data_IF_206000649354
#
_entry.id   IF_206000649354
#
_cell.length_a   1.000
_cell.length_b   1.000
_cell.length_c   1.000
_cell.angle_alpha   90.00
_cell.angle_beta   90.00
_cell.angle_gamma   90.00
#
_symmetry.space_group_name_H-M   'P 1'
#
loop_
_entity.id
_entity.type
_entity.pdbx_description
1 polymer ?
#
# COMPACT_ATOMS: atom_id res chain seq x y z
N UNK A 1 10.34 8.41 9.09
CA UNK A 1 10.83 7.76 10.12
C UNK A 1 9.88 6.32 9.49
N UNK A 2 10.25 5.14 9.75
CA UNK A 2 10.06 3.83 9.40
C UNK A 2 8.83 3.62 10.27
N UNK A 3 8.92 4.12 11.34
CA UNK A 3 8.25 3.74 13.10
C UNK A 3 6.96 4.95 12.75
N UNK A 4 6.37 5.81 11.93
CA UNK A 4 5.17 6.39 11.24
C UNK A 4 4.44 5.72 10.75
N UNK A 5 2.94 5.68 11.08
CA UNK A 5 1.57 5.20 10.07
C UNK A 5 1.55 6.27 8.92
N UNK A 6 0.94 5.59 7.50
CA UNK A 6 0.98 6.92 6.81
C UNK A 6 0.03 6.23 5.93
N UNK A 7 -0.61 7.15 5.75
CA UNK A 7 -1.78 7.71 4.56
C UNK A 7 -1.58 8.21 3.35
N UNK A 8 -2.54 7.76 1.95
CA UNK A 8 -1.97 8.42 1.11
C UNK A 8 -3.53 8.21 0.33
N UNK A 9 -3.74 8.65 -0.53
CA UNK A 9 -5.03 8.75 -1.80
C UNK A 9 -4.03 7.75 -2.97
N UNK A 10 -4.36 6.19 -2.91
CA UNK A 10 -3.56 5.30 -3.93
C UNK A 10 -4.35 5.26 -5.45
N UNK A 11 -5.76 5.99 -5.81
CA UNK A 11 -6.03 6.31 -6.95
C UNK A 11 -5.38 7.86 -7.19
N UNK A 12 -6.25 8.13 -8.31
CA UNK A 12 -5.88 9.36 -9.35
C UNK A 12 -6.93 10.90 -8.13
N UNK A 13 -6.40 11.61 -7.71
CA UNK A 13 -7.32 12.83 -7.72
C UNK A 13 -7.72 13.21 -8.53
N UNK A 14 -9.25 13.35 -8.18
CA UNK A 14 -9.87 13.86 -9.69
C UNK A 14 -11.39 13.45 -9.44
N UNK A 15 -12.69 13.05 -9.98
CA UNK A 15 -14.03 13.09 -10.34
C UNK A 15 -13.60 11.78 -10.70
N UNK A 16 -13.88 10.92 -10.25
CA UNK A 16 -13.79 9.31 -10.19
C UNK A 16 -15.43 8.83 -9.69
N UNK A 17 -15.53 7.40 -10.06
CA UNK A 17 -16.31 6.79 -9.19
C UNK A 17 -16.12 6.43 -7.61
N UNK A 18 -14.73 5.89 -7.57
CA UNK A 18 -14.00 6.05 -6.61
C UNK A 18 -12.96 6.08 -5.99
N UNK A 19 -12.57 6.08 -4.60
CA UNK A 19 -11.13 6.54 -4.16
C UNK A 19 -11.02 5.62 -3.52
N UNK A 20 -9.36 5.36 -3.36
CA UNK A 20 -9.10 4.49 -2.52
C UNK A 20 -8.28 5.35 -1.36
N UNK A 21 -8.43 5.52 -0.17
CA UNK A 21 -7.36 5.93 0.74
C UNK A 21 -6.34 4.50 1.46
N UNK A 22 -5.17 4.36 1.45
CA UNK A 22 -4.26 3.10 1.78
C UNK A 22 -3.89 3.99 3.21
N UNK A 23 -3.88 3.38 4.29
CA UNK A 23 -2.74 3.84 5.17
C UNK A 23 -1.81 2.30 5.71
N UNK A 24 -0.42 2.44 5.71
CA UNK A 24 -0.13 1.25 6.23
C UNK A 24 0.87 1.74 7.69
N UNK A 25 1.10 0.63 8.38
CA UNK A 25 1.65 1.28 9.77
C UNK A 25 1.16 0.20 11.30
N UNK A 26 1.66 0.41 12.26
CA UNK A 26 1.47 -0.51 13.29
C UNK A 26 0.02 0.13 14.52
N UNK A 27 -0.61 1.04 13.76
CA UNK A 27 -1.64 1.64 14.03
C UNK A 27 -3.04 1.65 13.53
N UNK A 28 -2.75 0.84 12.15
CA UNK A 28 -3.50 0.82 11.09
C UNK A 28 -4.55 -0.07 11.60
N UNK A 29 -4.81 -0.74 12.45
CA UNK A 29 -6.21 -1.45 13.67
C UNK A 29 -6.90 -0.45 14.18
N UNK A 30 -6.12 0.62 15.18
CA UNK A 30 -6.47 1.64 15.71
C UNK A 30 -7.29 2.26 15.25
N UNK A 31 -6.24 2.90 13.95
CA UNK A 31 -7.11 3.98 12.46
C UNK A 31 -8.75 3.73 12.22
N UNK A 32 -8.55 2.22 12.63
CA UNK A 32 -9.97 1.35 11.84
C UNK A 32 -11.15 1.70 12.85
N UNK A 33 -11.35 1.22 14.10
CA UNK A 33 -11.55 1.52 14.82
C UNK A 33 -12.21 2.35 15.51
N UNK A 34 -11.25 3.62 15.35
CA UNK A 34 -11.51 5.30 15.20
C UNK A 34 -12.44 5.83 14.33
N UNK A 35 -12.04 5.36 13.33
CA UNK A 35 -13.03 5.37 11.72
C UNK A 35 -14.30 4.87 12.02
N UNK A 36 -14.45 3.70 12.01
CA UNK A 36 -15.94 3.23 11.63
C UNK A 36 -16.50 2.97 13.29
N UNK A 37 -15.60 3.41 14.56
CA UNK A 37 -16.67 3.03 15.84
C UNK A 37 -16.44 1.94 16.17
N UNK A 38 -16.10 0.71 15.80
CA UNK A 38 -16.23 -0.70 15.86
C UNK A 38 -15.24 -0.72 17.02
N UNK A 39 -15.31 -1.45 17.81
CA UNK A 39 -14.78 -2.54 18.95
C UNK A 39 -14.38 -3.59 18.14
N UNK A 40 -14.26 -4.41 17.58
CA UNK A 40 -13.77 -5.66 17.35
C UNK A 40 -12.78 -5.25 16.14
N UNK A 41 -11.79 -6.22 16.02
CA UNK A 41 -10.84 -6.53 15.20
C UNK A 41 -11.48 -7.07 13.57
N UNK A 42 -11.34 -6.45 12.51
CA UNK A 42 -12.31 -6.84 11.45
C UNK A 42 -11.72 -8.67 11.05
N UNK A 43 -12.27 -9.08 9.93
CA UNK A 43 -11.52 -10.42 9.57
C UNK A 43 -10.17 -9.58 8.35
N UNK A 44 -9.19 -10.35 8.23
CA UNK A 44 -7.95 -9.86 7.42
C UNK A 44 -8.38 -10.33 6.15
N UNK A 45 -7.94 -9.35 5.14
CA UNK A 45 -8.22 -9.97 4.15
C UNK A 45 -9.90 -9.76 3.87
N UNK A 46 -10.56 -9.54 4.06
CA UNK A 46 -12.57 -9.44 4.13
C UNK A 46 -13.13 -7.83 3.58
N UNK A 47 -13.34 -7.64 2.76
CA UNK A 47 -14.20 -6.39 2.29
C UNK A 47 -15.39 -6.38 3.23
N UNK A 48 -15.08 -5.42 4.30
CA UNK A 48 -16.58 -4.86 4.54
C UNK A 48 -17.26 -3.50 5.07
N UNK A 49 -18.59 -3.62 4.58
CA UNK A 49 -19.10 -2.02 4.14
C UNK A 49 -19.61 -1.43 5.69
N UNK A 50 -18.88 0.17 5.79
CA UNK A 50 -18.34 0.34 7.37
C UNK A 50 -19.20 2.10 6.93
N UNK A 51 -19.85 2.42 7.92
CA UNK A 51 -20.02 3.75 8.21
C UNK A 51 -18.85 4.68 8.65
N UNK A 52 -17.81 5.62 8.13
CA UNK A 52 -16.75 6.31 8.07
C UNK A 52 -17.25 7.71 8.56
N UNK A 53 -16.28 8.08 10.27
CA UNK A 53 -16.62 9.04 10.64
C UNK A 53 -15.70 9.56 10.74
N UNK A 54 -15.54 11.21 10.73
CA UNK A 54 -14.38 12.22 11.35
C UNK A 54 -13.98 11.92 12.76
N UNK A 55 -13.20 11.68 13.40
CA UNK A 55 -12.89 11.61 14.73
C UNK A 55 -12.71 12.70 15.34
N UNK A 56 -12.71 14.10 14.84
CA UNK A 56 -12.64 15.60 15.86
C UNK A 56 -14.29 15.96 15.84
N UNK A 57 -14.71 15.94 14.40
CA UNK A 57 -16.20 16.10 14.13
C UNK A 57 -17.46 15.09 14.73
N UNK A 58 -17.13 14.38 14.75
CA UNK A 58 -18.11 12.92 15.07
C UNK A 58 -18.82 12.60 14.04
N UNK A 59 -18.92 13.46 12.79
CA UNK A 59 -19.91 13.40 11.58
C UNK A 59 -19.45 12.28 10.87
N UNK A 60 -20.88 12.23 10.23
CA UNK A 60 -20.43 10.79 8.87
C UNK A 60 -19.51 11.54 8.16
N UNK A 61 -18.29 10.65 7.47
CA UNK A 61 -17.96 11.37 6.40
C UNK A 61 -18.72 10.39 5.11
N UNK A 62 -18.62 9.18 4.94
CA UNK A 62 -19.00 8.31 4.19
C UNK A 62 -19.73 6.83 4.61
N UNK A 63 -20.57 5.82 3.58
CA UNK A 63 -20.43 4.67 3.78
C UNK A 63 -19.29 3.93 2.77
N UNK A 64 -18.26 3.44 3.07
CA UNK A 64 -16.99 2.98 2.29
C UNK A 64 -17.29 1.25 2.78
N UNK A 65 -16.35 0.86 1.70
CA UNK A 65 -16.10 -0.50 2.00
C UNK A 65 -14.32 -0.46 2.49
N UNK A 66 -13.70 -1.48 3.47
CA UNK A 66 -12.89 -1.29 4.08
C UNK A 66 -12.50 -2.50 4.20
N UNK A 67 -10.98 -2.54 4.17
CA UNK A 67 -10.10 -4.24 3.79
C UNK A 67 -8.96 -4.04 5.17
N UNK A 68 -8.85 -4.66 5.78
CA UNK A 68 -7.56 -4.83 7.21
C UNK A 68 -6.74 -5.77 6.59
N UNK A 69 -5.69 -5.69 6.43
CA UNK A 69 -4.86 -6.64 6.02
C UNK A 69 -3.42 -6.59 7.30
N UNK A 70 -3.78 -7.91 8.06
CA UNK A 70 -2.53 -8.28 8.86
C UNK A 70 -1.44 -8.64 8.73
N UNK A 71 -0.64 -8.09 9.36
CA UNK A 71 1.14 -8.35 8.83
C UNK A 71 1.38 -9.57 8.80
N UNK A 72 2.24 -10.26 8.21
CA UNK A 72 3.03 -9.62 7.53
C UNK A 72 2.09 -9.88 5.76
N UNK A 73 1.24 -9.98 5.93
CA UNK A 73 0.22 -10.57 4.69
C UNK A 73 -0.43 -9.40 3.92
N UNK A 74 0.36 -7.97 3.85
CA UNK A 74 0.20 -6.92 3.34
C UNK A 74 1.10 -6.50 2.38
N UNK A 75 0.70 -5.51 1.50
CA UNK A 75 1.62 -5.08 0.32
C UNK A 75 3.44 -4.62 0.66
N UNK A 76 3.01 -3.83 2.40
CA UNK A 76 4.19 -3.27 2.37
C UNK A 76 4.84 -4.21 3.68
N UNK A 77 3.93 -5.30 3.99
CA UNK A 77 4.79 -6.41 5.26
C UNK A 77 4.27 -5.83 6.51
N UNK A 78 3.68 -4.43 6.77
CA UNK A 78 2.96 -3.97 7.85
C UNK A 78 1.52 -4.09 8.11
N UNK A 79 0.89 -3.85 9.18
CA UNK A 79 -0.56 -3.67 9.22
C UNK A 79 -0.71 -2.64 8.23
N UNK A 80 -1.81 -3.02 7.21
CA UNK A 80 -2.55 -2.07 6.35
C UNK A 80 -3.88 -1.82 6.28
N UNK A 81 -4.25 -0.53 6.04
CA UNK A 81 -6.24 -0.29 5.43
C UNK A 81 -6.40 0.17 4.85
N UNK A 82 -7.38 -0.45 3.60
CA UNK A 82 -7.64 0.12 2.17
C UNK A 82 -9.39 0.59 3.17
N UNK A 83 -9.43 2.37 2.63
CA UNK A 83 -10.48 2.25 2.49
C UNK A 83 -10.79 3.53 1.11
N UNK A 84 -12.23 2.59 0.95
CA UNK A 84 -13.12 2.61 -0.62
C UNK A 84 -14.03 3.62 -0.37
N UNK A 85 -13.87 4.91 -1.01
CA UNK A 85 -15.25 5.54 -0.27
C UNK A 85 -15.48 5.86 -1.69
N UNK A 86 -16.65 6.55 -1.88
CA UNK A 86 -17.11 7.33 -2.67
C UNK A 86 -16.20 8.51 -3.39
N UNK A 87 -16.37 8.29 -5.05
CA UNK A 87 -15.60 9.61 -5.67
C UNK A 87 -15.19 10.84 -5.24
N UNK A 88 -14.65 11.19 -5.55
CA UNK A 88 -14.63 13.01 -5.32
C UNK A 88 -13.57 13.31 -4.58
N UNK A 89 -13.01 15.20 -4.48
CA UNK A 89 -11.70 15.36 -4.38
C UNK A 89 -12.08 15.51 -2.79
N UNK A 90 -13.38 15.81 -2.10
CA UNK A 90 -13.66 16.21 -1.13
C UNK A 90 -13.59 15.46 0.04
N UNK A 91 -14.39 14.15 -0.32
CA UNK A 91 -14.26 13.43 0.60
C UNK A 91 -13.04 12.24 1.07
N UNK A 92 -12.50 12.26 0.08
CA UNK A 92 -10.85 11.79 0.26
C UNK A 92 -10.11 12.74 1.03
N UNK A 93 -9.68 14.37 0.90
CA UNK A 93 -9.28 14.79 1.52
C UNK A 93 -9.56 14.71 2.66
N UNK A 94 -10.90 14.93 3.37
CA UNK A 94 -11.76 14.78 4.66
C UNK A 94 -10.82 13.22 5.20
N UNK A 95 -10.94 12.45 4.93
CA UNK A 95 -10.25 10.86 5.31
C UNK A 95 -9.25 11.12 5.33
N UNK A 96 -8.35 11.44 4.42
CA UNK A 96 -6.83 11.74 4.62
C UNK A 96 -6.93 12.79 5.69
N UNK A 97 -7.37 13.75 5.75
CA UNK A 97 -7.33 14.89 7.29
C UNK A 97 -7.96 13.92 8.72
N UNK A 98 -8.75 13.25 8.58
CA UNK A 98 -8.96 12.29 9.65
C UNK A 98 -8.06 11.48 9.93
N UNK A 99 -7.14 10.78 9.36
CA UNK A 99 -6.33 10.22 9.56
C UNK A 99 -4.85 10.75 9.94
N UNK A 100 -4.54 11.92 9.44
CA UNK A 100 -3.72 12.75 10.06
C UNK A 100 -3.75 13.43 11.80
N UNK A 101 -5.04 13.50 11.82
CA UNK A 101 -5.46 14.08 13.16
C UNK A 101 -5.78 12.98 14.19
N UNK A 102 -5.47 11.38 13.35
CA UNK A 102 -5.54 10.22 14.26
C UNK A 102 -3.52 10.27 15.04
N UNK A 103 -3.07 10.51 13.87
CA UNK A 103 -1.33 10.37 14.44
C UNK A 103 -0.31 10.03 12.75
N UNK A 104 -1.81 9.59 11.92
CA UNK A 104 -0.62 9.14 10.64
C UNK A 104 -0.10 10.82 9.86
N UNK A 105 0.88 9.83 9.45
CA UNK A 105 1.58 10.96 7.98
C UNK A 105 1.51 11.05 6.79
N UNK A 106 1.28 11.80 6.00
CA UNK A 106 1.20 11.74 4.81
C UNK A 106 2.30 11.00 3.93
N UNK A 107 2.09 9.80 3.35
CA UNK A 107 3.18 9.52 3.14
C UNK A 107 3.81 10.04 1.42
N UNK A 108 5.19 9.96 1.18
CA UNK A 108 6.06 10.24 0.36
C UNK A 108 5.96 9.40 -0.74
N UNK A 109 5.71 10.08 -1.80
CA UNK A 109 6.19 9.99 -3.07
C UNK A 109 6.88 7.92 -2.99
N UNK A 110 6.36 7.02 -3.34
CA UNK A 110 6.96 5.68 -3.41
C UNK A 110 6.90 4.96 -1.80
N UNK A 111 7.29 5.85 -1.32
CA UNK A 111 7.36 5.56 0.06
C UNK A 111 6.52 4.23 0.56
N UNK A 112 5.20 3.44 0.00
CA UNK A 112 4.45 2.28 0.70
C UNK A 112 5.78 1.17 -0.46
N UNK A 113 6.29 1.29 -1.76
CA UNK A 113 7.14 0.32 -2.23
C UNK A 113 8.54 0.34 -1.39
N UNK A 114 8.86 1.77 -1.03
CA UNK A 114 9.76 1.88 -0.26
C UNK A 114 9.55 0.68 1.17
N UNK A 115 8.53 1.17 1.64
CA UNK A 115 8.38 -0.19 2.92
C UNK A 115 8.30 -1.86 3.01
N UNK A 116 7.96 -1.92 1.38
CA UNK A 116 7.51 -3.11 1.09
C UNK A 116 9.51 -3.38 0.83
N UNK A 117 9.99 -3.26 0.44
CA UNK A 117 11.13 -3.26 -0.08
C UNK A 117 11.71 -3.99 1.15
N UNK A 118 12.04 -2.46 2.13
CA UNK A 118 12.61 -2.37 3.24
C UNK A 118 12.21 -4.07 4.41
N UNK A 119 11.11 -4.22 4.27
CA UNK A 119 10.21 -4.92 5.26
C UNK A 119 10.35 -7.17 4.11
N UNK A 120 11.32 -6.82 2.95
CA UNK A 120 11.64 -7.91 2.23
C UNK A 120 10.11 -8.42 1.71
N UNK A 121 9.21 -7.70 0.98
CA UNK A 121 7.99 -8.32 0.37
C UNK A 121 8.03 -8.27 -1.08
N UNK A 122 9.31 -7.14 -1.47
CA UNK A 122 9.58 -6.76 -2.82
C UNK A 122 10.50 -7.10 -2.80
N UNK A 123 12.27 -7.38 -4.03
CA UNK A 123 13.10 -6.55 -4.19
C UNK A 123 13.38 -5.21 -4.76
N UNK A 124 14.38 -4.88 -5.40
CA UNK A 124 14.69 -3.80 -5.70
C UNK A 124 14.10 -3.63 -7.34
N UNK A 125 14.33 -4.49 -8.26
CA UNK A 125 13.34 -4.56 -9.41
C UNK A 125 12.23 -4.69 -9.50
N UNK A 126 11.82 -5.22 -8.77
CA UNK A 126 10.50 -5.42 -8.42
C UNK A 126 9.30 -3.44 -8.01
N UNK A 127 10.42 -3.21 -6.84
CA UNK A 127 9.95 -1.88 -6.69
C UNK A 127 9.97 -0.97 -7.33
N UNK A 128 11.14 -1.19 -8.19
CA UNK A 128 11.50 -0.26 -9.64
C UNK A 128 10.11 -0.59 -10.69
N UNK A 129 9.95 -1.61 -11.13
CA UNK A 129 9.02 -2.34 -11.66
C UNK A 129 7.73 -1.85 -11.68
N UNK A 130 7.26 -1.65 -10.39
CA UNK A 130 5.67 -0.76 -10.17
C UNK A 130 5.77 0.57 -10.06
N UNK A 131 7.04 1.47 -9.82
CA UNK A 131 6.94 2.88 -10.62
C UNK A 131 6.85 2.51 -12.04
N UNK A 132 7.41 1.73 -12.99
CA UNK A 132 7.37 2.06 -14.48
C UNK A 132 6.19 1.50 -14.70
N UNK A 133 5.54 0.59 -14.05
CA UNK A 133 4.12 -0.22 -14.38
C UNK A 133 3.09 1.63 -14.33
N UNK A 134 3.63 2.23 -13.39
CA UNK A 134 2.50 3.43 -12.96
C UNK A 134 2.65 4.50 -14.00
N UNK A 135 3.72 4.51 -14.59
CA UNK A 135 4.45 5.54 -15.62
C UNK A 135 4.24 5.19 -17.14
N UNK A 136 4.15 3.70 -17.64
CA UNK A 136 3.74 3.07 -18.65
C UNK A 136 2.86 4.18 -19.36
N UNK A 137 3.27 4.17 -20.75
CA UNK A 137 2.40 5.03 -21.82
C UNK A 137 2.23 4.01 -23.18
N UNK A 138 2.76 2.92 -22.98
CA UNK A 138 2.53 1.74 -24.26
C UNK A 138 2.41 0.41 -23.50
N UNK A 139 1.33 -0.65 -24.27
CA UNK A 139 1.54 -1.82 -23.81
C UNK A 139 3.07 -2.59 -23.61
N UNK A 140 4.25 -1.92 -24.22
CA UNK A 140 5.13 -2.89 -24.15
C UNK A 140 5.45 -2.88 -23.16
N UNK A 141 6.20 -1.30 -22.62
CA UNK A 141 6.58 -1.14 -20.96
C UNK A 141 5.81 -1.75 -19.96
N UNK A 142 4.66 -1.33 -19.76
CA UNK A 142 4.05 -2.00 -18.95
C UNK A 142 3.78 -3.54 -19.26
N UNK A 143 3.74 -4.47 -19.75
CA UNK A 143 4.35 -5.85 -20.14
C UNK A 143 5.41 -6.23 -19.77
N UNK A 144 6.76 -5.20 -20.04
CA UNK A 144 7.90 -6.08 -19.46
C UNK A 144 7.75 -5.21 -17.75
N UNK A 145 7.40 -4.54 -16.92
CA UNK A 145 7.21 -4.01 -16.27
C UNK A 145 6.16 -5.44 -15.10
N UNK A 146 4.68 -5.40 -16.12
CA UNK A 146 4.30 -6.66 -14.94
C UNK A 146 5.04 -7.20 -14.76
N UNK A 147 5.91 -8.30 -16.03
CA UNK A 147 6.62 -9.96 -15.80
C UNK A 147 7.41 -9.30 -14.75
N UNK A 148 8.60 -7.85 -14.78
CA UNK A 148 9.30 -7.98 -13.70
C UNK A 148 8.53 -8.02 -12.17
N UNK A 149 7.64 -7.78 -11.90
CA UNK A 149 6.76 -7.59 -10.70
C UNK A 149 6.97 -9.05 -10.17
N UNK A 150 7.07 -10.03 -10.33
CA UNK A 150 6.74 -11.36 -10.86
C UNK A 150 8.26 -12.16 -9.95
N UNK A 151 8.95 -11.18 -10.31
CA UNK A 151 10.51 -11.67 -9.82
C UNK A 151 11.57 -12.49 -10.62
N UNK A 152 10.76 -13.09 -12.14
CA UNK A 152 11.14 -13.51 -12.77
C UNK A 152 12.94 -12.83 -13.65
N UNK A 153 13.20 -11.76 -13.24
CA UNK A 153 14.57 -11.44 -13.63
C UNK A 153 15.17 -11.68 -12.70
N UNK A 154 14.94 -11.35 -11.26
CA UNK A 154 15.77 -11.29 -10.22
C UNK A 154 16.12 -12.60 -10.07
N UNK A 155 15.57 -13.60 -10.02
CA UNK A 155 15.42 -14.72 -10.50
C UNK A 155 16.59 -15.63 -11.16
N UNK A 156 16.49 -15.39 -12.60
CA UNK A 156 17.89 -15.05 -13.40
C UNK A 156 19.07 -14.48 -13.61
N UNK A 157 19.00 -13.06 -12.61
CA UNK A 157 20.40 -13.06 -12.42
C UNK A 157 20.84 -13.52 -10.86
N UNK A 158 19.78 -13.93 -10.06
CA UNK A 158 20.55 -14.94 -9.17
C UNK A 158 21.20 -16.38 -9.46
N UNK A 159 20.47 -16.66 -10.51
CA UNK A 159 21.14 -18.00 -11.13
C UNK A 159 22.45 -17.69 -11.68
N UNK A 160 22.23 -16.74 -12.47
CA UNK A 160 23.68 -16.33 -13.37
C UNK A 160 24.59 -16.03 -12.04
N UNK A 161 24.20 -15.53 -11.09
CA UNK A 161 25.22 -15.08 -10.02
C UNK A 161 25.99 -15.92 -9.16
N UNK A 162 24.99 -17.07 -9.31
CA UNK A 162 24.99 -18.37 -8.72
C UNK A 162 26.28 -19.16 -9.03
N UNK A 163 26.41 -19.37 -10.77
CA UNK A 163 26.84 -19.82 -11.34
C UNK A 163 28.32 -19.39 -11.77
N UNK A 164 28.64 -18.35 -11.23
CA UNK A 164 29.81 -17.37 -11.71
C UNK A 164 30.72 -17.55 -10.48
N UNK A 165 29.65 -17.78 -9.48
CA UNK A 165 30.44 -18.00 -7.75
C UNK A 165 30.89 -19.46 -7.93
N UNK A 166 30.16 -20.15 -8.33
CA UNK A 166 30.42 -21.41 -8.60
C UNK A 166 31.99 -21.70 -9.44
N UNK A 167 31.60 -21.19 -10.43
CA UNK A 167 33.05 -21.29 -11.58
C UNK A 167 34.19 -20.47 -10.54
N UNK A 168 34.01 -19.31 -9.79
CA UNK A 168 35.18 -18.74 -9.21
C UNK A 168 36.09 -19.63 -7.85
N UNK A 169 35.03 -20.59 -7.49
CA UNK A 169 35.24 -21.50 -6.31
C UNK A 169 35.93 -22.64 -6.81
N UNK A 170 35.78 -23.28 -8.06
CA UNK A 170 36.46 -24.36 -8.77
C UNK A 170 38.12 -24.02 -8.87
N UNK A 171 38.08 -22.76 -9.10
CA UNK A 171 39.71 -22.39 -10.14
C UNK A 171 40.39 -21.69 -8.90
N UNK A 172 40.42 -21.68 -7.67
CA UNK A 172 41.15 -22.05 -6.91
C UNK A 172 41.28 -23.35 -6.18
#
# INVERSE_FOLDING_TARGET
NLDDDIVALATLAGKSALNVVRVSGKSSLQLYKRLTKKKSVPKPNYITLHDIYNPKTKKLLDQAMVVYYALPKSFTGEDCLEIMTHGGVVIASQLIDACLFLGAKEAMPGEFSYRAFINNKIDLLQAESISMIASSTNDIDAYYAVNNTKGGLSEQINQSHQIIQDIITIGE
#
